data_IF_185732980842
#
_entry.id   IF_185732980842
#
_cell.length_a   1.000
_cell.length_b   1.000
_cell.length_c   1.000
_cell.angle_alpha   90.00
_cell.angle_beta   90.00
_cell.angle_gamma   90.00
#
_symmetry.space_group_name_H-M   'P 1'
#
loop_
_entity.id
_entity.type
_entity.pdbx_description
1 polymer ?
#
# COMPACT_ATOMS: atom_id res chain seq x y z
N UNK A 1 -1.95 20.44 1.83
CA UNK A 1 -2.30 19.28 1.71
C UNK A 1 -3.21 17.94 2.91
N UNK A 2 -3.98 17.75 2.72
CA UNK A 2 -4.38 16.29 3.91
C UNK A 2 -4.63 15.10 3.48
N UNK A 3 -4.33 14.08 4.13
CA UNK A 3 -4.74 12.52 3.04
C UNK A 3 -4.90 11.71 4.41
N UNK A 4 -6.14 10.90 4.70
CA UNK A 4 -5.90 10.06 5.92
C UNK A 4 -6.41 8.45 4.73
N UNK A 5 -5.61 7.87 5.51
CA UNK A 5 -5.79 6.57 4.64
C UNK A 5 -5.97 6.04 5.82
N UNK A 6 -7.06 4.73 6.04
CA UNK A 6 -6.77 3.08 6.33
C UNK A 6 -6.01 2.29 5.58
N UNK A 7 -5.46 1.63 6.74
CA UNK A 7 -4.72 0.29 6.31
C UNK A 7 -5.00 -0.66 6.91
N UNK A 8 -5.12 -2.35 6.28
CA UNK A 8 -5.40 -2.99 6.65
C UNK A 8 -3.80 -4.10 6.50
N UNK A 9 -3.69 -4.59 6.94
CA UNK A 9 -2.93 -6.13 6.70
C UNK A 9 -2.55 -7.42 7.02
N UNK A 10 -2.48 -8.33 6.64
CA UNK A 10 -2.95 -9.69 7.09
C UNK A 10 -1.22 -9.93 7.34
N UNK A 11 -1.06 -10.93 8.32
CA UNK A 11 -0.63 -11.33 8.86
C UNK A 11 -0.70 -12.62 9.21
N UNK A 12 0.68 -13.42 9.01
CA UNK A 12 0.49 -14.80 9.88
C UNK A 12 1.61 -14.68 10.95
N UNK A 13 0.18 -15.05 12.02
CA UNK A 13 1.06 -15.20 13.86
C UNK A 13 0.46 -16.49 14.50
N UNK A 14 1.85 -16.86 15.18
CA UNK A 14 1.27 -17.82 15.92
C UNK A 14 0.42 -17.41 16.94
N UNK A 15 -0.60 -18.22 17.39
CA UNK A 15 -1.37 -17.76 18.37
C UNK A 15 -1.07 -19.20 19.15
N UNK A 16 -0.87 -18.54 20.71
CA UNK A 16 -0.32 -19.35 21.51
C UNK A 16 -1.64 -20.24 22.55
N UNK A 17 -2.72 -20.02 22.43
CA UNK A 17 -4.08 -20.08 22.52
C UNK A 17 -4.62 -21.57 22.20
N UNK A 18 -4.38 -21.72 20.82
CA UNK A 18 -4.90 -22.60 19.78
C UNK A 18 -3.58 -23.55 19.08
N UNK A 19 -2.17 -22.88 19.31
CA UNK A 19 -1.09 -23.53 19.06
C UNK A 19 -0.73 -23.96 17.62
N UNK A 20 -1.07 -22.60 16.96
CA UNK A 20 -1.54 -23.12 15.75
C UNK A 20 -1.13 -21.37 14.90
N UNK A 21 -0.69 -21.31 13.62
CA UNK A 21 -0.35 -20.29 12.80
C UNK A 21 -1.93 -19.82 12.17
N UNK A 22 -2.09 -18.80 12.60
CA UNK A 22 -3.47 -17.65 11.84
C UNK A 22 -3.11 -16.36 11.23
N UNK A 23 -3.86 -16.36 10.53
CA UNK A 23 -4.02 -15.25 9.91
C UNK A 23 -4.99 -13.75 10.75
N UNK A 24 -3.70 -12.85 11.67
CA UNK A 24 -4.54 -11.76 12.16
C UNK A 24 -4.55 -10.85 11.23
N UNK A 25 -5.75 -10.16 11.22
CA UNK A 25 -6.01 -8.78 10.56
C UNK A 25 -5.86 -7.50 11.52
N UNK A 26 -5.10 -6.53 10.58
CA UNK A 26 -4.42 -5.55 11.20
C UNK A 26 -4.80 -4.54 10.76
N UNK A 27 -6.43 -3.06 11.44
CA UNK A 27 -6.67 -2.19 11.20
C UNK A 27 -5.65 -0.98 11.70
N UNK A 28 -4.87 -0.18 10.57
CA UNK A 28 -4.94 1.32 11.29
C UNK A 28 -5.06 2.78 10.43
N UNK A 29 -4.77 3.86 10.54
CA UNK A 29 -5.04 5.05 9.81
C UNK A 29 -3.65 5.42 9.87
N UNK A 30 -3.82 5.91 8.36
CA UNK A 30 -2.04 7.09 8.70
C UNK A 30 -2.46 8.50 8.08
N UNK A 31 -2.37 9.44 8.33
CA UNK A 31 -2.63 10.82 8.35
C UNK A 31 -1.06 11.39 7.72
N UNK A 32 -1.18 11.95 6.62
CA UNK A 32 0.16 12.95 6.19
C UNK A 32 -0.86 14.40 5.91
N UNK A 33 0.00 14.88 6.52
CA UNK A 33 -0.16 16.79 5.96
C UNK A 33 0.97 17.07 5.05
N UNK A 34 0.74 17.91 4.07
CA UNK A 34 1.62 18.63 3.31
C UNK A 34 1.61 20.16 3.30
N UNK A 35 2.34 20.66 3.29
CA UNK A 35 3.04 21.96 3.47
C UNK A 35 4.06 22.59 2.40
N UNK A 36 3.65 23.69 1.54
CA UNK A 36 4.71 23.89 0.78
C UNK A 36 5.37 25.09 1.67
N UNK A 37 6.87 25.32 1.33
CA UNK A 37 7.55 26.58 1.92
C UNK A 37 8.00 27.11 0.59
N UNK A 38 8.93 27.76 0.77
CA UNK A 38 9.81 28.68 -0.07
C UNK A 38 11.26 27.64 -0.66
N UNK A 39 11.69 26.82 -0.01
CA UNK A 39 12.63 26.11 -1.00
C UNK A 39 12.18 24.43 0.03
N UNK A 40 11.52 24.08 0.48
CA UNK A 40 10.95 22.55 0.64
C UNK A 40 9.47 22.97 1.23
N UNK A 41 9.11 20.88 0.97
CA UNK A 41 8.15 21.20 1.50
C UNK A 41 8.00 20.07 3.03
N UNK A 42 7.25 20.60 3.94
CA UNK A 42 6.93 20.00 4.89
C UNK A 42 6.04 19.03 5.10
N UNK A 43 6.62 17.97 5.78
CA UNK A 43 5.45 16.80 5.42
C UNK A 43 6.13 15.97 7.00
N UNK A 44 4.14 15.92 7.31
CA UNK A 44 4.02 15.22 8.69
C UNK A 44 3.16 14.33 8.33
N UNK A 45 3.47 13.15 9.12
CA UNK A 45 3.11 12.02 8.84
C UNK A 45 2.63 11.14 10.75
N UNK A 46 1.12 10.30 10.70
CA UNK A 46 0.97 10.40 11.76
C UNK A 46 0.20 9.06 12.06
N UNK A 47 0.44 8.03 12.50
CA UNK A 47 -0.45 6.90 12.52
C UNK A 47 -1.53 6.83 13.96
N UNK A 48 -2.99 5.87 13.58
CA UNK A 48 -3.95 6.07 14.79
C UNK A 48 -4.16 4.32 14.54
N UNK A 49 -4.10 3.91 15.37
CA UNK A 49 -4.56 2.26 15.56
C UNK A 49 -5.29 2.30 17.18
N UNK A 50 -6.11 0.97 16.95
CA UNK A 50 -6.96 0.92 18.29
C UNK A 50 -6.01 -0.42 18.79
N UNK A 51 -5.48 -0.08 20.31
CA UNK A 51 -5.21 -0.65 20.97
C UNK A 51 -5.95 -1.36 22.42
N UNK A 52 -6.23 -2.67 22.38
CA UNK A 52 -7.04 -3.78 23.05
C UNK A 52 -6.66 -3.31 24.38
N UNK A 53 -7.50 -2.72 25.53
CA UNK A 53 -6.93 -2.19 26.81
C UNK A 53 -6.47 -3.08 27.81
N UNK A 54 -6.47 -4.39 27.60
CA UNK A 54 -5.76 -5.24 28.06
C UNK A 54 -4.03 -5.30 28.26
N UNK A 55 -3.81 -5.26 26.76
CA UNK A 55 -2.52 -5.11 26.61
C UNK A 55 -1.76 -4.16 26.60
N UNK A 56 -2.43 -2.38 26.93
CA UNK A 56 -2.13 -1.65 27.45
C UNK A 56 -0.45 -1.28 28.25
N UNK A 57 -0.54 -2.08 28.72
CA UNK A 57 0.59 -2.31 29.27
C UNK A 57 1.74 -2.61 29.27
N UNK A 58 1.72 -3.17 28.49
CA UNK A 58 2.87 -4.23 27.85
C UNK A 58 3.42 -3.41 26.38
N UNK A 59 2.26 -3.29 25.38
CA UNK A 59 2.72 -2.61 24.10
C UNK A 59 2.35 -0.88 24.29
N UNK A 60 2.41 -0.37 25.41
CA UNK A 60 2.55 1.12 25.30
C UNK A 60 4.49 1.32 26.37
N UNK A 61 4.98 -0.08 26.63
CA UNK A 61 6.42 0.35 27.22
C UNK A 61 7.16 0.71 25.97
N UNK A 62 8.22 1.34 26.23
CA UNK A 62 9.58 1.55 25.12
C UNK A 62 9.79 0.46 24.32
N UNK A 63 9.66 -1.15 25.19
CA UNK A 63 9.85 -1.92 24.22
C UNK A 63 8.46 -2.86 23.20
N UNK A 64 7.85 -2.28 23.60
CA UNK A 64 6.25 -2.76 22.96
C UNK A 64 5.98 -1.91 22.55
N UNK A 65 6.44 -0.78 22.63
CA UNK A 65 6.47 1.08 21.65
C UNK A 65 7.12 0.40 20.27
N UNK A 66 8.11 -0.22 20.66
CA UNK A 66 9.04 0.08 19.22
C UNK A 66 8.96 -1.81 18.86
N UNK A 67 8.35 -2.61 18.97
CA UNK A 67 8.03 -3.95 18.67
C UNK A 67 6.83 -4.13 17.76
N UNK A 68 5.63 -3.53 18.17
CA UNK A 68 4.34 -3.51 18.20
C UNK A 68 3.99 -1.93 17.51
N UNK A 69 4.73 -1.44 16.69
CA UNK A 69 4.52 -0.15 16.44
C UNK A 69 4.42 -0.52 14.36
N UNK A 70 2.62 -0.30 13.88
CA UNK A 70 2.17 -1.57 12.75
C UNK A 70 3.33 -0.83 11.41
N UNK A 71 3.53 0.34 11.50
CA UNK A 71 3.61 1.73 10.78
C UNK A 71 5.10 1.75 9.98
N UNK A 72 6.29 0.51 10.49
CA UNK A 72 7.72 0.73 10.14
C UNK A 72 7.66 -0.52 8.96
N UNK A 73 7.16 -2.08 9.23
CA UNK A 73 7.58 -2.64 8.42
C UNK A 73 6.93 -2.96 7.39
N UNK A 74 5.73 -2.93 7.21
CA UNK A 74 4.82 -2.91 6.10
C UNK A 74 4.78 -2.09 4.83
N UNK A 75 4.78 -0.70 5.45
CA UNK A 75 4.71 0.87 4.85
C UNK A 75 6.36 0.31 3.89
N UNK A 76 7.28 -0.28 4.44
CA UNK A 76 8.34 -0.76 3.38
C UNK A 76 8.39 -1.58 2.30
N UNK A 77 7.49 -2.76 1.93
CA UNK A 77 7.48 -3.46 1.27
C UNK A 77 6.50 -2.96 -0.26
N UNK A 78 4.92 -2.17 0.49
CA UNK A 78 4.73 -1.30 -0.59
C UNK A 78 5.35 -0.01 -1.24
N UNK A 79 6.59 0.35 -0.26
CA UNK A 79 7.18 1.56 -0.58
C UNK A 79 8.38 1.41 -1.93
N UNK A 80 8.78 0.23 -1.83
CA UNK A 80 9.90 -0.28 -2.99
C UNK A 80 9.08 -0.83 -4.37
N UNK A 81 7.94 -1.06 -4.49
CA UNK A 81 7.48 -1.07 -5.32
C UNK A 81 6.62 0.50 -6.04
N UNK A 82 6.09 0.95 -5.30
CA UNK A 82 5.58 2.54 -5.61
C UNK A 82 6.81 3.31 -5.75
N UNK A 83 7.90 2.96 -5.45
CA UNK A 83 9.14 4.03 -5.98
C UNK A 83 9.52 3.62 -7.19
N UNK A 84 9.49 2.09 -7.40
CA UNK A 84 10.00 1.52 -9.22
C UNK A 84 8.66 2.14 -9.87
N UNK A 85 7.19 2.17 -9.54
CA UNK A 85 6.28 3.04 -10.71
C UNK A 85 6.10 4.15 -10.60
N UNK A 86 7.07 5.00 -9.53
CA UNK A 86 7.10 6.95 -9.91
C UNK A 86 8.47 7.02 -10.53
N UNK A 87 9.23 6.28 -10.41
CA UNK A 87 10.61 6.32 -11.61
C UNK A 87 10.00 6.09 -13.17
N UNK A 88 8.88 5.76 -13.56
CA UNK A 88 8.50 5.08 -14.51
C UNK A 88 7.24 6.04 -14.81
N UNK A 89 6.55 6.82 -13.79
CA UNK A 89 5.63 7.09 -13.92
C UNK A 89 5.31 8.24 -14.93
N UNK A 90 6.69 8.83 -15.28
CA UNK A 90 6.75 10.29 -16.91
C UNK A 90 6.62 9.57 -17.99
N UNK A 91 6.99 8.43 -17.87
CA UNK A 91 7.14 7.63 -19.13
C UNK A 91 5.70 6.62 -19.53
N UNK A 92 4.93 6.61 -18.24
CA UNK A 92 3.72 6.21 -18.07
C UNK A 92 2.36 6.81 -18.29
N UNK A 93 2.06 6.65 -19.93
CA UNK A 93 0.76 7.37 -20.41
C UNK A 93 -0.36 6.77 -19.63
N UNK A 94 -1.15 7.49 -18.85
CA UNK A 94 -1.99 7.23 -18.05
C UNK A 94 -3.17 7.22 -19.13
N UNK A 95 -3.39 6.30 -19.26
CA UNK A 95 -4.39 5.95 -20.57
C UNK A 95 -5.31 4.83 -20.86
N UNK A 96 -6.34 4.59 -20.28
CA UNK A 96 -6.50 2.53 -19.96
C UNK A 96 -6.73 2.09 -21.27
N UNK A 97 -5.68 0.53 -21.08
CA UNK A 97 -5.46 -0.32 -22.58
C UNK A 97 -4.04 -0.10 -22.27
N UNK A 98 -3.20 0.59 -21.89
CA UNK A 98 -1.63 1.25 -22.15
C UNK A 98 -0.90 0.46 -21.00
N UNK A 99 0.07 -0.22 -21.61
CA UNK A 99 0.78 -1.47 -20.55
C UNK A 99 2.37 -1.47 -20.95
N UNK A 100 3.01 -1.52 -19.61
CA UNK A 100 4.83 -1.05 -19.71
C UNK A 100 5.04 -2.20 -19.20
N UNK A 101 6.52 -2.69 -19.55
CA UNK A 101 7.18 -3.83 -19.27
C UNK A 101 8.64 -3.08 -18.42
N UNK A 102 8.57 -3.52 -17.18
CA UNK A 102 9.92 -2.81 -16.36
C UNK A 102 11.06 -3.52 -16.00
N UNK A 103 11.81 -3.37 -15.98
CA UNK A 103 13.31 -3.67 -15.81
C UNK A 103 13.34 -4.87 -15.58
N UNK A 104 12.76 -5.17 -14.06
CA UNK A 104 12.89 -6.40 -13.42
C UNK A 104 11.81 -7.82 -14.02
N UNK A 105 11.36 -7.19 -15.68
CA UNK A 105 10.93 -8.26 -15.86
C UNK A 105 9.13 -8.20 -15.80
N UNK A 106 8.93 -7.34 -14.62
CA UNK A 106 7.53 -7.52 -14.58
C UNK A 106 6.59 -6.10 -15.42
N UNK A 107 5.13 -6.47 -15.57
CA UNK A 107 4.22 -5.69 -16.78
C UNK A 107 3.64 -5.14 -16.29
N UNK A 108 3.53 -4.27 -16.17
CA UNK A 108 2.56 -2.81 -15.85
C UNK A 108 1.36 -2.55 -16.48
N UNK A 109 0.22 -2.58 -16.40
CA UNK A 109 -1.12 -2.19 -17.20
C UNK A 109 -2.34 -1.70 -16.66
N UNK A 110 -2.61 -0.82 -17.51
CA UNK A 110 -3.74 0.46 -16.77
C UNK A 110 -5.11 -0.08 -17.28
N UNK A 111 -6.34 -0.82 -16.61
CA UNK A 111 -7.46 -1.74 -16.78
C UNK A 111 -8.49 -0.76 -16.79
N UNK A 112 -8.57 0.30 -15.90
CA UNK A 112 -9.73 1.15 -15.75
C UNK A 112 -9.47 2.52 -14.81
N UNK A 113 -10.20 2.85 -14.81
CA UNK A 113 -10.63 4.24 -13.92
C UNK A 113 -11.49 3.85 -12.80
N UNK A 114 -11.02 4.58 -11.85
CA UNK A 114 -11.45 4.35 -9.92
C UNK A 114 -11.58 5.50 -9.64
N UNK A 115 -12.79 5.93 -8.55
CA UNK A 115 -12.78 6.97 -7.56
C UNK A 115 -13.05 6.23 -6.46
N UNK A 116 -11.82 6.76 -5.54
CA UNK A 116 -11.58 6.44 -4.14
C UNK A 116 -11.87 8.54 -3.39
N UNK A 117 -12.27 8.22 -2.47
CA UNK A 117 -12.28 9.49 -1.68
C UNK A 117 -12.79 10.85 -2.64
N UNK A 118 -13.76 10.41 -3.25
CA UNK A 118 -14.48 11.16 -4.29
C UNK A 118 -13.08 12.02 -5.49
N UNK A 119 -12.39 10.94 -5.71
CA UNK A 119 -10.84 11.48 -6.29
C UNK A 119 -11.09 10.69 -7.85
N UNK A 120 -11.31 11.05 -8.89
CA UNK A 120 -10.77 9.92 -10.04
C UNK A 120 -9.53 9.58 -10.16
N UNK A 121 -9.03 8.76 -10.31
CA UNK A 121 -7.74 8.16 -10.44
C UNK A 121 -8.13 7.04 -11.81
N UNK A 122 -6.82 6.16 -11.87
CA UNK A 122 -6.28 5.51 -13.05
C UNK A 122 -6.45 3.62 -11.98
N UNK A 123 -6.93 2.91 -12.42
CA UNK A 123 -6.54 1.34 -11.99
C UNK A 123 -5.15 1.04 -12.87
N UNK A 124 -4.21 0.78 -12.10
CA UNK A 124 -3.24 0.10 -12.60
C UNK A 124 -2.53 -1.05 -11.87
N UNK A 125 -2.46 -2.27 -12.67
CA UNK A 125 -2.02 -3.54 -12.21
C UNK A 125 -0.55 -3.79 -12.60
N UNK A 126 0.42 -4.42 -11.46
CA UNK A 126 1.22 -4.99 -11.93
C UNK A 126 1.48 -6.82 -11.58
N UNK A 127 2.10 -7.12 -12.94
CA UNK A 127 2.11 -9.13 -12.99
C UNK A 127 3.30 -9.04 -13.11
N UNK A 128 3.78 -10.31 -12.29
CA UNK A 128 5.18 -10.67 -12.34
C UNK A 128 4.55 -11.84 -13.59
N UNK A 129 5.86 -12.53 -14.82
CA UNK A 129 5.24 -13.56 -15.25
C UNK A 129 6.76 -14.84 -14.97
N UNK A 130 6.03 -16.03 -14.69
CA UNK A 130 5.95 -17.24 -14.00
C UNK A 130 6.28 -18.33 -15.41
N UNK A 131 6.98 -19.46 -15.01
CA UNK A 131 7.22 -20.39 -16.15
C UNK A 131 6.57 -21.43 -15.04
N UNK A 132 5.36 -22.01 -15.02
CA UNK A 132 4.76 -23.28 -14.45
C UNK A 132 5.60 -24.34 -14.57
N UNK A 133 5.50 -25.41 -13.88
CA UNK A 133 5.64 -26.96 -13.88
C UNK A 133 5.72 -27.41 -15.45
N UNK A 134 4.81 -27.17 -16.20
CA UNK A 134 4.20 -27.79 -16.90
C UNK A 134 4.78 -26.72 -18.64
N UNK A 135 6.39 -25.41 -18.42
CA UNK A 135 6.08 -24.82 -18.93
C UNK A 135 5.20 -24.08 -19.64
N UNK A 136 4.52 -23.10 -19.09
CA UNK A 136 3.25 -22.54 -19.62
C UNK A 136 3.67 -21.38 -19.05
N UNK A 137 3.60 -19.83 -19.56
CA UNK A 137 3.32 -19.08 -18.85
C UNK A 137 2.62 -18.40 -17.98
N UNK A 138 2.83 -17.95 -16.51
CA UNK A 138 1.51 -17.42 -15.82
C UNK A 138 1.92 -15.98 -15.45
N UNK A 139 1.00 -15.46 -15.79
CA UNK A 139 1.03 -14.08 -15.25
C UNK A 139 0.22 -13.87 -14.10
N UNK A 140 1.03 -13.64 -12.78
CA UNK A 140 0.23 -13.39 -11.42
C UNK A 140 0.20 -11.82 -10.80
N UNK A 141 -0.75 -11.38 -10.87
CA UNK A 141 -1.13 -9.91 -10.09
C UNK A 141 -0.20 -9.76 -8.60
N UNK A 142 0.96 -8.81 -8.58
CA UNK A 142 1.47 -8.74 -7.53
C UNK A 142 1.02 -8.04 -6.89
N UNK A 143 0.07 -6.50 -7.37
CA UNK A 143 -0.43 -5.66 -6.84
C UNK A 143 -1.37 -4.51 -7.83
N UNK A 144 -1.89 -4.10 -7.15
CA UNK A 144 -3.08 -2.93 -7.49
C UNK A 144 -2.94 -1.61 -7.41
N UNK A 145 -3.04 -0.55 -8.18
CA UNK A 145 -2.60 0.61 -7.72
C UNK A 145 -3.78 1.84 -7.92
N UNK A 146 -4.42 2.69 -7.49
CA UNK A 146 -5.18 3.48 -8.06
C UNK A 146 -4.37 5.16 -7.81
N UNK A 147 -3.94 5.83 -9.07
CA UNK A 147 -3.11 6.96 -9.06
C UNK A 147 -3.89 7.95 -9.74
N UNK A 148 -3.93 9.35 -9.25
CA UNK A 148 -4.22 10.25 -9.78
C UNK A 148 -3.37 11.23 -10.47
N UNK A 149 -3.00 11.56 -11.25
CA UNK A 149 -2.10 12.14 -11.87
C UNK A 149 -1.65 13.95 -10.81
N UNK A 150 -2.94 14.35 -10.52
CA UNK A 150 -2.76 15.96 -9.96
C UNK A 150 -2.48 15.30 -7.87
N UNK A 151 -2.16 14.35 -7.38
CA UNK A 151 -2.22 13.83 -6.44
C UNK A 151 -0.60 13.07 -6.13
N UNK A 152 -0.04 13.72 -5.66
CA UNK A 152 1.02 13.06 -4.80
C UNK A 152 1.22 11.71 -4.16
N UNK A 153 0.24 10.86 -3.87
CA UNK A 153 0.52 9.63 -3.15
C UNK A 153 -1.17 8.86 -3.99
N UNK A 154 -0.28 7.62 -4.08
CA UNK A 154 -1.88 7.03 -4.71
C UNK A 154 -2.85 6.99 -3.76
N UNK A 155 -3.87 6.79 -4.26
CA UNK A 155 -5.59 7.16 -3.78
C UNK A 155 -5.87 5.69 -3.12
N UNK A 156 -5.31 4.84 -3.92
CA UNK A 156 -5.60 3.30 -3.35
C UNK A 156 -3.71 2.33 -3.42
N UNK A 157 -4.10 1.38 -3.02
CA UNK A 157 -2.58 -0.17 -2.94
C UNK A 157 -3.76 -0.74 -3.20
N UNK A 158 -3.58 -1.66 -3.45
CA UNK A 158 -3.62 -3.60 -2.93
C UNK A 158 -2.48 -4.30 -3.69
N UNK A 159 -1.47 -5.08 -2.41
CA UNK A 159 -0.71 -5.87 -2.63
C UNK A 159 -1.06 -7.40 -2.27
N UNK A 160 -0.61 -8.22 -3.43
CA UNK A 160 -0.93 -9.58 -3.20
C UNK A 160 0.08 -10.57 -2.96
N UNK A 161 0.00 -11.58 -1.95
CA UNK A 161 1.37 -12.24 -1.85
C UNK A 161 0.28 -13.99 -1.97
N UNK A 162 1.13 -14.47 -3.00
CA UNK A 162 0.72 -16.27 -3.25
C UNK A 162 -1.05 -15.77 -3.77
N UNK A 163 -1.35 -14.92 -4.22
CA UNK A 163 -2.80 -14.57 -5.41
C UNK A 163 -3.10 -14.42 -3.82
N UNK A 164 -3.34 -14.08 -2.30
CA UNK A 164 -4.18 -13.19 -1.53
C UNK A 164 -3.40 -12.30 -1.25
N UNK A 165 -4.80 -11.41 -0.63
CA UNK A 165 -4.71 -10.16 -0.11
C UNK A 165 -3.47 -9.69 1.10
N UNK A 166 -2.38 -9.29 1.00
CA UNK A 166 -1.33 -9.17 2.48
C UNK A 166 -1.56 -7.93 2.97
N UNK A 167 -1.96 -6.66 2.08
CA UNK A 167 -1.69 -5.88 2.49
C UNK A 167 -2.79 -4.72 1.42
N UNK A 168 -3.53 -3.88 2.26
CA UNK A 168 -4.31 -2.89 1.55
C UNK A 168 -4.29 -1.29 1.82
N UNK A 169 -3.92 -0.42 1.53
CA UNK A 169 -4.12 1.30 1.89
C UNK A 169 -4.92 1.91 1.09
N UNK A 170 -6.15 2.60 1.39
CA UNK A 170 -7.01 3.22 0.86
C UNK A 170 -7.46 4.63 1.58
N UNK A 171 -7.28 5.50 0.53
CA UNK A 171 -7.79 7.13 0.38
C UNK A 171 -9.33 7.37 1.30
N UNK A 172 -9.29 7.74 2.78
CA UNK A 172 -10.52 7.66 2.65
C UNK A 172 -11.24 9.15 3.13
N UNK A 173 -9.87 10.22 3.41
CA UNK A 173 -10.46 11.67 3.59
C UNK A 173 -8.99 12.01 2.80
N UNK A 174 -9.67 13.61 2.03
CA UNK A 174 -8.52 14.07 1.06
C UNK A 174 -9.20 15.36 1.37
N UNK A 175 -8.30 16.62 1.97
CA UNK A 175 -8.31 17.66 1.39
C UNK A 175 -7.27 18.58 1.11
N UNK A 176 -7.74 19.17 -0.01
CA UNK A 176 -6.73 20.48 -0.21
C UNK A 176 -7.10 21.91 0.32
N UNK A 177 -6.13 22.41 0.76
CA UNK A 177 -5.88 23.80 1.09
C UNK A 177 -5.47 24.98 0.18
#
# INVERSE_FOLDING_TARGET
>A
ERFLYEVVSWDEVFDWDLLEDVIQETVFYEQWELAAGDEEMEVTMGYRYWLPLDYVKQDMTFLGAAWDSPSIWKEAEGMEEYKSLSLVAEDLELEVGNTMQLLDGSRLSIVGEETVAGLKGYLVRMFIRETDEDGNTVETVTSEWVIAPEIAWPLAVTLYEDGEVSYRKTLVEYERR
#
